data_IF_099903138487
#
_entry.id   IF_099903138487
#
_cell.length_a   1.000
_cell.length_b   1.000
_cell.length_c   1.000
_cell.angle_alpha   90.00
_cell.angle_beta   90.00
_cell.angle_gamma   90.00
#
_symmetry.space_group_name_H-M   'P 1'
#
loop_
_entity.id
_entity.type
_entity.pdbx_description
1 polymer ?
#
# COMPACT_ATOMS: atom_id res chain seq x y z
N UNK A 1 41.62 -35.40 -40.37
CA UNK A 1 41.92 -34.19 -40.99
C UNK A 1 42.00 -32.68 -40.26
N UNK A 2 42.81 -32.24 -39.88
CA UNK A 2 43.16 -30.58 -38.96
C UNK A 2 42.32 -30.38 -37.83
N UNK A 3 43.10 -30.82 -37.01
CA UNK A 3 43.48 -29.95 -35.71
C UNK A 3 43.58 -28.27 -35.75
N UNK A 4 43.39 -27.97 -34.85
CA UNK A 4 43.79 -26.63 -34.22
C UNK A 4 43.52 -26.39 -32.77
N UNK A 5 44.43 -26.16 -32.11
CA UNK A 5 44.36 -25.15 -30.57
C UNK A 5 43.99 -23.94 -30.96
N UNK A 6 43.49 -23.59 -30.35
CA UNK A 6 44.15 -22.04 -29.67
C UNK A 6 44.42 -21.86 -28.20
N UNK A 7 45.53 -21.60 -27.31
CA UNK A 7 45.31 -21.39 -26.04
C UNK A 7 45.42 -20.25 -25.82
N UNK A 8 45.27 -19.75 -23.88
CA UNK A 8 46.36 -19.04 -23.12
C UNK A 8 45.95 -17.66 -23.13
N UNK A 9 46.12 -16.43 -22.38
CA UNK A 9 46.47 -16.36 -21.10
C UNK A 9 46.17 -15.59 -20.24
N UNK A 10 46.67 -15.08 -18.94
CA UNK A 10 45.63 -14.27 -17.60
C UNK A 10 45.83 -13.47 -17.31
N UNK A 11 45.39 -12.76 -16.28
CA UNK A 11 46.28 -11.98 -15.34
C UNK A 11 46.05 -10.25 -15.09
N UNK A 12 45.22 -10.07 -14.44
CA UNK A 12 45.54 -8.49 -13.70
C UNK A 12 44.51 -8.35 -12.17
N UNK A 13 45.68 -8.85 -11.63
CA UNK A 13 45.06 -7.87 -10.20
C UNK A 13 45.21 -6.39 -10.28
N UNK A 14 44.21 -6.06 -9.42
CA UNK A 14 44.74 -4.10 -9.09
C UNK A 14 43.64 -3.98 -7.67
N UNK A 15 44.45 -4.02 -6.57
CA UNK A 15 43.96 -3.66 -4.97
C UNK A 15 43.96 -2.07 -5.00
N UNK A 16 43.03 -1.99 -4.12
CA UNK A 16 43.03 -0.48 -4.10
C UNK A 16 42.22 -0.21 -2.59
N UNK A 17 42.93 -0.49 -1.36
CA UNK A 17 43.07 -0.28 -0.50
C UNK A 17 42.81 1.22 -0.32
N UNK A 18 41.75 2.11 0.29
CA UNK A 18 41.91 2.96 1.28
C UNK A 18 40.46 3.57 1.83
N UNK A 19 39.64 3.95 2.85
CA UNK A 19 40.42 4.60 3.84
C UNK A 19 39.45 4.89 5.01
N UNK A 20 39.80 4.30 6.13
CA UNK A 20 39.15 4.66 7.61
C UNK A 20 38.79 6.44 7.57
N UNK A 21 37.99 6.55 7.90
CA UNK A 21 37.53 7.88 8.92
C UNK A 21 36.15 7.98 9.75
N UNK A 22 36.12 7.58 10.89
CA UNK A 22 35.28 7.87 11.61
C UNK A 22 35.67 8.56 13.06
N UNK A 23 35.19 10.11 12.73
CA UNK A 23 35.27 10.72 14.02
C UNK A 23 34.42 11.55 13.26
N UNK A 24 33.40 11.96 14.18
CA UNK A 24 33.29 12.70 15.38
C UNK A 24 31.73 13.17 16.35
N UNK A 25 31.41 12.20 17.11
CA UNK A 25 31.12 12.91 18.42
C UNK A 25 30.53 14.31 18.79
N UNK A 26 29.37 14.37 18.50
CA UNK A 26 28.85 15.83 19.63
C UNK A 26 27.25 15.45 20.15
N UNK A 27 27.38 15.34 21.75
CA UNK A 27 26.69 15.63 22.58
C UNK A 27 25.51 16.38 22.41
N UNK A 28 24.28 15.82 23.35
CA UNK A 28 23.28 16.33 24.11
C UNK A 28 23.04 17.92 23.73
N UNK A 29 21.90 18.27 23.45
CA UNK A 29 21.38 19.42 24.31
C UNK A 29 19.33 19.02 24.25
N UNK A 30 18.99 17.87 25.50
CA UNK A 30 17.85 17.47 25.72
C UNK A 30 17.26 19.48 26.79
N UNK A 31 17.13 19.90 26.06
CA UNK A 31 16.12 21.19 26.89
C UNK A 31 15.44 20.66 27.51
N UNK A 32 15.18 21.10 28.94
CA UNK A 32 14.09 20.80 30.11
C UNK A 32 12.63 22.06 29.61
N UNK A 33 12.16 21.50 30.66
CA UNK A 33 10.66 21.90 30.75
C UNK A 33 10.59 23.50 31.15
N UNK A 34 9.53 24.19 31.29
CA UNK A 34 8.93 24.18 32.83
C UNK A 34 7.58 24.06 32.70
N UNK A 35 7.58 23.18 33.90
CA UNK A 35 5.49 22.84 34.66
C UNK A 35 4.92 23.60 34.33
N UNK A 36 3.94 24.29 34.12
CA UNK A 36 2.95 24.94 34.32
C UNK A 36 2.00 24.31 35.55
N UNK A 37 1.89 24.42 36.85
CA UNK A 37 1.30 24.11 37.95
C UNK A 37 -0.16 24.92 38.05
N UNK A 38 -1.01 24.28 37.44
CA UNK A 38 -2.26 24.63 37.60
C UNK A 38 -3.34 23.35 38.52
N UNK A 39 -3.30 24.05 40.04
CA UNK A 39 -4.28 23.25 40.89
C UNK A 39 -5.60 24.19 40.90
N UNK A 40 -6.46 23.44 40.90
CA UNK A 40 -7.85 23.62 40.91
C UNK A 40 -7.88 22.25 41.97
N UNK A 41 -8.28 22.34 42.76
CA UNK A 41 -9.45 21.57 43.64
C UNK A 41 -10.75 21.12 43.52
N UNK A 42 -11.20 20.41 43.87
CA UNK A 42 -12.49 20.13 44.57
C UNK A 42 -13.76 19.22 43.94
N UNK A 43 -14.50 18.61 44.37
CA UNK A 43 -15.38 17.88 44.53
C UNK A 43 -16.46 18.01 43.75
N UNK A 44 -17.25 16.50 43.36
CA UNK A 44 -18.22 16.09 43.91
C UNK A 44 -18.50 14.88 43.79
N UNK A 45 -19.14 14.19 44.98
CA UNK A 45 -19.13 12.84 44.87
C UNK A 45 -20.14 12.82 44.06
N UNK A 46 -20.59 11.86 43.16
CA UNK A 46 -21.92 11.10 42.71
C UNK A 46 -21.83 9.59 42.63
N UNK A 47 -22.07 9.17 44.04
CA UNK A 47 -22.52 7.93 43.86
C UNK A 47 -24.09 7.25 43.27
N UNK A 48 -23.88 6.80 41.93
CA UNK A 48 -24.93 6.48 41.00
C UNK A 48 -24.40 5.08 40.36
N UNK A 49 -24.51 3.58 40.91
CA UNK A 49 -24.16 2.38 40.07
C UNK A 49 -25.21 2.39 38.70
N UNK A 50 -24.44 2.06 37.90
CA UNK A 50 -25.23 1.66 36.69
C UNK A 50 -24.55 0.09 36.38
N UNK A 51 -25.22 -0.80 36.14
CA UNK A 51 -25.02 -2.14 36.30
C UNK A 51 -24.76 -2.86 34.95
N UNK A 52 -23.57 -3.32 34.98
CA UNK A 52 -22.46 -4.14 33.79
C UNK A 52 -23.58 -5.09 33.79
N UNK A 53 -24.47 -5.24 32.62
CA UNK A 53 -25.18 -6.67 32.09
C UNK A 53 -24.35 -6.80 30.94
N UNK A 54 -23.19 -7.52 30.95
CA UNK A 54 -22.43 -8.13 30.29
C UNK A 54 -23.91 -8.76 29.36
N UNK A 55 -23.69 -8.93 28.49
CA UNK A 55 -23.95 -9.59 27.45
C UNK A 55 -23.10 -10.20 26.75
N UNK A 56 -22.35 -11.41 26.74
CA UNK A 56 -21.72 -12.46 26.11
C UNK A 56 -22.10 -12.96 24.89
N UNK A 57 -22.46 -11.93 24.12
CA UNK A 57 -22.68 -12.72 22.48
C UNK A 57 -20.96 -13.19 22.24
N UNK A 58 -20.79 -14.27 21.68
CA UNK A 58 -20.05 -14.98 21.29
C UNK A 58 -20.84 -14.95 19.82
N UNK A 59 -19.67 -13.80 18.76
CA UNK A 59 -20.08 -13.76 17.81
C UNK A 59 -19.56 -14.52 16.61
N UNK A 60 -19.58 -16.05 15.75
CA UNK A 60 -18.84 -16.18 15.39
C UNK A 60 -17.73 -15.58 14.22
N UNK A 61 -16.72 -15.60 14.33
CA UNK A 61 -16.10 -15.38 13.37
C UNK A 61 -15.90 -14.94 11.78
N UNK A 62 -16.77 -15.28 11.36
CA UNK A 62 -17.65 -15.29 9.76
C UNK A 62 -18.65 -14.30 9.48
N UNK A 63 -19.46 -13.49 10.54
CA UNK A 63 -20.25 -12.79 10.15
C UNK A 63 -20.23 -11.29 10.11
N UNK A 64 -18.58 -11.08 10.57
CA UNK A 64 -18.01 -9.79 10.67
C UNK A 64 -17.44 -9.16 8.80
N UNK A 65 -17.97 -9.96 8.00
CA UNK A 65 -17.78 -9.75 6.76
C UNK A 65 -18.55 -8.75 6.22
N UNK A 66 -19.71 -9.96 6.48
CA UNK A 66 -21.21 -9.15 5.93
C UNK A 66 -21.56 -7.74 5.73
N UNK A 67 -21.43 -7.44 6.98
CA UNK A 67 -21.87 -6.04 7.41
C UNK A 67 -21.14 -4.76 6.47
N UNK A 68 -19.91 -4.50 6.65
CA UNK A 68 -18.86 -3.83 6.09
C UNK A 68 -19.30 -3.73 4.23
N UNK A 69 -19.73 -4.82 3.97
CA UNK A 69 -19.62 -5.00 2.70
C UNK A 69 -21.18 -4.03 2.52
N UNK A 70 -21.83 -3.97 3.31
CA UNK A 70 -23.48 -3.22 3.03
C UNK A 70 -23.58 -1.37 2.59
N UNK A 71 -21.92 -1.01 3.01
CA UNK A 71 -21.81 0.26 2.98
C UNK A 71 -21.02 0.91 1.79
N UNK A 72 -21.06 0.01 1.10
CA UNK A 72 -19.78 0.40 -0.28
C UNK A 72 -18.79 1.11 0.16
N UNK A 73 -18.01 1.09 1.60
CA UNK A 73 -16.88 1.31 1.57
C UNK A 73 -15.36 0.57 1.46
N UNK A 74 -14.83 0.57 0.24
CA UNK A 74 -13.95 -0.33 0.05
C UNK A 74 -12.81 -0.62 1.44
N UNK A 75 -12.95 -2.47 2.07
CA UNK A 75 -11.80 -2.52 2.32
C UNK A 75 -10.45 -1.68 2.23
N UNK A 76 -9.44 -1.47 3.54
CA UNK A 76 -8.17 -1.05 2.64
C UNK A 76 -7.44 -1.75 3.38
N UNK A 77 -6.21 -2.81 3.27
CA UNK A 77 -4.98 -3.39 3.73
C UNK A 77 -3.58 -2.69 3.88
N UNK A 78 -2.73 -2.83 4.82
CA UNK A 78 -1.58 -1.93 5.10
C UNK A 78 -0.58 -3.11 3.60
N UNK A 79 0.31 -2.39 2.76
CA UNK A 79 0.88 -2.91 1.83
C UNK A 79 1.32 -4.41 2.31
N UNK A 80 1.99 -4.80 3.29
CA UNK A 80 2.43 -6.02 3.33
C UNK A 80 1.95 -7.29 3.06
N UNK A 81 0.45 -6.94 3.44
CA UNK A 81 -0.85 -7.70 3.46
C UNK A 81 -1.27 -7.87 2.11
N UNK A 82 -0.83 -6.85 1.05
CA UNK A 82 -1.48 -6.66 -0.10
C UNK A 82 -0.27 -7.33 -0.71
N UNK A 83 0.51 -7.32 -0.60
CA UNK A 83 2.07 -8.73 -1.34
C UNK A 83 1.51 -9.80 -1.07
N UNK A 84 1.20 -10.19 -0.16
CA UNK A 84 0.69 -11.74 0.58
C UNK A 84 -0.49 -11.98 -0.40
N UNK A 85 -1.40 -11.44 -0.59
CA UNK A 85 -2.53 -11.49 -1.06
C UNK A 85 -2.34 -10.95 -2.75
N UNK A 86 -1.29 -10.70 -3.06
CA UNK A 86 -0.38 -10.72 -4.85
C UNK A 86 -0.13 -12.66 -5.05
N UNK A 87 0.71 -12.59 -3.98
CA UNK A 87 1.11 -13.92 -4.47
C UNK A 87 0.31 -15.34 -3.17
N UNK A 88 -0.99 -14.94 -3.10
CA UNK A 88 -1.93 -16.11 -3.36
C UNK A 88 -2.60 -15.64 -4.12
N UNK A 89 -2.58 -15.30 -5.32
CA UNK A 89 -3.31 -15.02 -6.65
C UNK A 89 -4.07 -14.26 -7.20
N UNK A 90 -4.24 -13.04 -6.32
CA UNK A 90 -5.28 -11.61 -6.10
C UNK A 90 -4.10 -11.25 -7.63
N UNK A 91 -5.36 -10.51 -8.21
CA UNK A 91 -5.03 -9.64 -9.33
C UNK A 91 -4.71 -8.06 -8.85
N UNK A 92 -3.44 -7.23 -9.39
CA UNK A 92 -2.97 -6.03 -8.88
C UNK A 92 -3.80 -5.36 -9.96
N UNK A 93 -4.33 -4.70 -9.57
CA UNK A 93 -4.77 -3.27 -10.47
C UNK A 93 -4.19 -1.84 -10.03
N UNK A 94 -4.05 -1.56 -10.81
CA UNK A 94 -2.73 -0.10 -11.00
C UNK A 94 -3.48 1.06 -11.19
N UNK A 95 -4.41 1.97 -11.13
CA UNK A 95 -4.93 2.84 -11.19
C UNK A 95 -3.94 4.12 -11.67
N UNK A 96 -2.77 4.53 -11.81
CA UNK A 96 -1.97 5.29 -12.03
C UNK A 96 -2.05 5.48 -13.53
N UNK A 97 -1.83 6.68 -13.80
CA UNK A 97 -1.29 7.12 -15.10
C UNK A 97 -0.30 5.85 -15.70
N UNK A 98 -0.23 5.98 -16.91
CA UNK A 98 0.66 4.93 -18.40
C UNK A 98 1.89 5.83 -17.48
N UNK A 99 2.04 6.81 -17.89
CA UNK A 99 3.66 7.36 -17.34
C UNK A 99 4.45 6.72 -16.26
N UNK A 100 3.54 7.40 -15.43
CA UNK A 100 3.73 6.49 -13.39
C UNK A 100 3.68 5.02 -13.41
N UNK A 101 3.04 4.22 -14.02
CA UNK A 101 3.56 2.59 -14.75
C UNK A 101 4.71 2.45 -15.07
N UNK A 102 4.97 2.97 -16.43
CA UNK A 102 6.34 2.87 -17.09
C UNK A 102 7.43 3.50 -16.51
N UNK A 103 7.01 4.25 -15.55
CA UNK A 103 8.36 3.97 -14.14
C UNK A 103 8.76 3.45 -13.14
N UNK A 104 7.55 2.55 -12.92
CA UNK A 104 8.19 1.44 -12.21
C UNK A 104 6.94 0.75 -11.72
N UNK A 105 6.39 -0.03 -11.72
CA UNK A 105 5.27 -0.53 -10.61
C UNK A 105 5.56 -1.86 -9.87
N UNK A 106 4.54 -2.56 -9.17
CA UNK A 106 4.82 -3.46 -8.53
C UNK A 106 4.42 -4.92 -9.37
N UNK A 107 5.28 -6.06 -9.51
CA UNK A 107 5.41 -6.81 -10.58
C UNK A 107 4.12 -8.01 -10.74
N UNK A 108 3.72 -7.70 -12.09
CA UNK A 108 2.63 -8.51 -12.25
C UNK A 108 1.06 -7.61 -12.12
N UNK A 109 1.46 -6.17 -12.04
CA UNK A 109 0.22 -5.48 -11.74
C UNK A 109 -0.17 -4.96 -13.14
N UNK A 110 -2.00 -4.99 -13.87
CA UNK A 110 -2.10 -4.30 -14.54
C UNK A 110 -2.38 -3.26 -14.50
N UNK A 111 -2.45 -2.31 -15.17
CA UNK A 111 -2.31 -0.73 -15.47
C UNK A 111 -3.89 -0.93 -16.24
N UNK A 112 -4.82 -0.42 -15.50
CA UNK A 112 -5.94 0.92 -16.14
C UNK A 112 -6.38 2.13 -15.28
N UNK A 113 -5.59 3.32 -16.28
CA UNK A 113 -5.78 4.76 -15.21
C UNK A 113 -6.84 4.95 -15.10
N UNK A 114 -7.26 5.46 -14.00
CA UNK A 114 -8.59 5.82 -13.45
C UNK A 114 -8.84 7.19 -13.66
N UNK A 115 -7.42 8.34 -13.82
CA UNK A 115 -7.23 9.73 -14.55
C UNK A 115 -6.77 9.77 -15.46
N UNK A 116 -6.55 10.40 -16.57
CA UNK A 116 -5.56 10.58 -17.62
C UNK A 116 -5.01 12.04 -17.31
N UNK A 117 -3.55 12.57 -17.80
CA UNK A 117 -3.12 13.90 -17.94
C UNK A 117 -3.50 14.82 -18.56
N UNK A 118 -4.11 15.85 -18.75
CA UNK A 118 -4.58 16.66 -19.99
C UNK A 118 -4.07 18.01 -19.35
N UNK A 119 -3.22 18.60 -20.02
CA UNK A 119 -2.75 20.00 -20.13
C UNK A 119 -1.63 19.83 -18.55
N UNK A 120 -1.91 20.83 -17.62
CA UNK A 120 -2.04 20.96 -16.25
C UNK A 120 -2.67 20.01 -15.23
N UNK A 121 -3.76 19.59 -15.42
CA UNK A 121 -4.52 18.83 -14.79
C UNK A 121 -4.91 17.74 -14.72
N UNK A 122 -5.38 16.83 -14.44
CA UNK A 122 -5.96 15.40 -14.55
C UNK A 122 -7.68 15.34 -14.78
N UNK A 123 -7.72 14.53 -15.68
CA UNK A 123 -9.28 14.10 -15.88
C UNK A 123 -9.56 12.83 -15.39
N UNK A 124 -11.01 12.51 -15.35
CA UNK A 124 -11.26 11.16 -14.97
C UNK A 124 -11.52 10.29 -16.37
N UNK A 125 -11.22 9.24 -16.40
CA UNK A 125 -11.25 8.03 -17.74
C UNK A 125 -13.10 7.77 -17.27
N UNK A 126 -14.06 8.06 -18.22
CA UNK A 126 -14.78 7.78 -18.36
C UNK A 126 -15.24 6.63 -19.04
N UNK A 127 -14.48 5.37 -19.48
CA UNK A 127 -14.19 4.23 -19.85
C UNK A 127 -14.17 3.71 -18.82
N UNK A 128 -13.21 3.94 -17.78
CA UNK A 128 -12.91 3.10 -16.34
C UNK A 128 -13.15 2.09 -16.31
N UNK A 129 -14.54 1.54 -15.92
CA UNK A 129 -15.02 0.41 -15.82
C UNK A 129 -15.59 -0.70 -16.48
N UNK A 130 -15.24 0.02 -17.75
CA UNK A 130 -15.82 -0.55 -19.22
C UNK A 130 -14.21 -1.54 -19.50
N UNK A 131 -13.62 -0.78 -19.34
CA UNK A 131 -11.85 -1.29 -19.26
C UNK A 131 -11.78 -2.11 -18.38
N UNK A 132 -12.14 -2.13 -17.34
CA UNK A 132 -11.93 -2.95 -15.90
C UNK A 132 -12.80 -4.36 -16.30
N UNK A 133 -13.44 -4.49 -16.85
CA UNK A 133 -14.96 -5.65 -17.10
C UNK A 133 -14.55 -6.09 -18.31
N UNK A 134 -13.36 -5.51 -18.94
CA UNK A 134 -13.15 -6.45 -20.27
C UNK A 134 -11.81 -7.65 -19.96
N UNK A 135 -10.59 -6.65 -18.65
CA UNK A 135 -9.77 -7.63 -18.54
C UNK A 135 -10.44 -8.68 -17.24
N UNK A 136 -11.03 -8.13 -15.85
CA UNK A 136 -11.70 -8.96 -15.35
C UNK A 136 -13.39 -9.39 -14.90
N UNK A 137 -13.06 -9.93 -14.30
CA UNK A 137 -14.62 -10.58 -13.74
C UNK A 137 -15.07 -10.08 -12.56
N UNK A 138 -16.18 -10.02 -12.19
CA UNK A 138 -17.04 -9.26 -11.24
C UNK A 138 -16.83 -10.25 -9.56
N UNK A 139 -16.45 -11.35 -9.73
CA UNK A 139 -15.73 -12.35 -8.99
C UNK A 139 -14.88 -12.78 -8.56
N UNK A 140 -13.78 -12.24 -9.59
CA UNK A 140 -12.17 -11.48 -9.09
C UNK A 140 -11.70 -10.94 -8.25
N UNK A 141 -10.61 -11.45 -7.18
CA UNK A 141 -10.37 -10.82 -6.11
C UNK A 141 -9.54 -10.21 -6.54
N UNK A 142 -9.25 -8.65 -6.52
CA UNK A 142 -8.45 -7.22 -7.03
C UNK A 142 -8.47 -6.72 -5.50
N UNK A 143 -6.65 -6.31 -6.13
CA UNK A 143 -6.74 -5.81 -4.91
C UNK A 143 -6.01 -4.12 -5.83
N UNK A 144 -6.46 -2.95 -5.44
CA UNK A 144 -6.13 -1.29 -6.25
C UNK A 144 -5.51 -1.14 -5.93
N UNK A 145 -4.25 -0.62 -6.27
CA UNK A 145 -3.29 0.42 -5.72
C UNK A 145 -3.15 1.88 -6.48
N UNK A 146 -2.90 2.90 -6.35
CA UNK A 146 -2.47 4.09 -6.72
C UNK A 146 -1.13 4.57 -6.04
N UNK A 147 -1.05 5.89 -6.43
CA UNK A 147 -0.02 6.20 -6.06
C UNK A 147 0.64 6.48 -4.19
N UNK A 148 -0.99 7.41 -3.51
CA UNK A 148 -0.55 7.75 -2.35
C UNK A 148 -2.26 6.91 -1.54
N UNK A 149 -2.88 6.37 -2.25
CA UNK A 149 -4.06 5.75 -2.00
C UNK A 149 -5.33 6.27 -2.05
N UNK A 150 -5.30 7.98 -2.40
CA UNK A 150 -6.43 8.47 -2.84
C UNK A 150 -7.15 8.31 -3.96
N UNK A 151 -6.64 7.72 -5.04
CA UNK A 151 -7.16 7.73 -6.69
C UNK A 151 -7.82 6.34 -6.23
N UNK A 152 -7.39 5.29 -5.65
CA UNK A 152 -7.60 3.88 -6.08
C UNK A 152 -8.92 3.57 -5.04
N UNK A 153 -8.87 4.32 -3.64
CA UNK A 153 -10.34 4.49 -2.94
C UNK A 153 -11.57 4.78 -3.49
N UNK A 154 -11.38 6.19 -4.58
CA UNK A 154 -12.45 6.05 -5.19
C UNK A 154 -12.71 5.47 -6.52
N UNK A 155 -11.67 4.62 -7.05
CA UNK A 155 -11.97 3.93 -8.16
C UNK A 155 -12.63 2.23 -7.53
N UNK A 156 -12.10 2.03 -6.17
CA UNK A 156 -12.94 0.87 -5.55
C UNK A 156 -14.00 0.89 -5.17
N UNK A 157 -14.34 2.44 -5.21
CA UNK A 157 -16.16 2.46 -4.73
C UNK A 157 -16.47 2.65 -5.97
N UNK A 158 -16.18 3.13 -6.76
CA UNK A 158 -16.90 3.05 -8.40
C UNK A 158 -17.17 1.72 -8.88
N UNK A 159 -15.78 0.31 -8.90
CA UNK A 159 -16.32 -0.39 -8.75
C UNK A 159 -16.90 -1.63 -8.31
N UNK A 160 -17.19 -0.97 -6.85
CA UNK A 160 -18.31 -1.74 -5.75
C UNK A 160 -19.14 -1.93 -6.54
N UNK A 161 -20.04 0.25 -6.93
CA UNK A 161 -21.05 0.37 -7.28
C UNK A 161 -21.01 -0.03 -8.58
N UNK A 162 -20.30 -0.82 -9.43
CA UNK A 162 -20.85 -1.79 -10.80
C UNK A 162 -20.93 -2.92 -10.31
N UNK A 163 -20.50 -3.55 -9.37
CA UNK A 163 -20.98 -5.05 -8.70
C UNK A 163 -19.99 -5.99 -8.85
N UNK A 164 -18.80 -5.24 -8.66
CA UNK A 164 -17.45 -5.74 -8.17
C UNK A 164 -17.67 -6.72 -6.89
N UNK A 165 -16.92 -7.93 -6.54
CA UNK A 165 -17.56 -8.00 -5.18
C UNK A 165 -16.19 -8.31 -4.23
N UNK A 166 -15.12 -8.63 -4.95
CA UNK A 166 -14.35 -8.44 -3.89
C UNK A 166 -12.81 -7.28 -4.17
N UNK A 167 -13.68 -6.16 -3.68
CA UNK A 167 -12.19 -4.90 -4.29
C UNK A 167 -11.63 -4.65 -3.30
N UNK A 168 -10.38 -4.51 -3.08
CA UNK A 168 -9.49 -4.31 -1.64
C UNK A 168 -8.79 -3.30 -2.03
N UNK A 169 -8.28 -2.21 -1.47
CA UNK A 169 -7.43 -0.88 -1.60
C UNK A 169 -6.08 -1.34 -0.89
N UNK A 170 -5.21 -0.64 -1.61
CA UNK A 170 -3.73 -0.81 -0.56
C UNK A 170 -3.72 0.86 0.06
N UNK A 171 -3.21 0.46 1.14
CA UNK A 171 -3.02 1.62 2.49
C UNK A 171 -1.25 2.17 2.01
N UNK A 172 -1.18 3.34 1.29
CA UNK A 172 -0.24 3.93 1.37
C UNK A 172 -0.10 3.75 -0.23
N UNK A 173 -0.18 3.34 -0.96
CA UNK A 173 -0.44 3.05 -2.79
C UNK A 173 1.68 2.52 -2.85
N UNK A 174 1.71 2.79 -4.06
CA UNK A 174 3.02 2.59 -4.67
C UNK A 174 4.16 3.00 -3.73
N UNK A 175 3.76 4.00 -3.37
CA UNK A 175 4.91 4.93 -2.53
C UNK A 175 5.33 4.07 -1.45
N UNK A 176 4.35 3.64 -0.87
CA UNK A 176 4.13 2.41 0.75
C UNK A 176 5.01 1.39 0.32
N UNK A 177 4.82 0.93 -1.34
CA UNK A 177 5.44 -0.10 -1.96
C UNK A 177 6.79 -0.55 -2.24
N UNK A 178 6.71 0.66 -2.48
CA UNK A 178 8.84 0.91 -2.71
C UNK A 178 9.42 1.14 -1.67
N UNK A 179 8.74 1.86 -0.66
CA UNK A 179 9.20 2.38 0.57
C UNK A 179 9.27 0.99 1.21
N UNK A 180 8.88 0.06 1.26
CA UNK A 180 8.97 -1.58 1.98
C UNK A 180 10.12 -2.53 1.27
N UNK A 181 10.43 -1.89 -0.32
CA UNK A 181 11.40 -3.07 -0.57
C UNK A 181 10.71 -3.54 -1.29
N UNK A 182 9.63 -3.78 -1.39
CA UNK A 182 8.62 -4.77 -2.36
C UNK A 182 9.13 -4.67 -4.12
N UNK A 183 8.72 -6.30 -4.80
CA UNK A 183 9.48 -6.52 -5.66
C UNK A 183 8.56 -5.60 -6.80
N UNK A 184 9.51 -4.97 -7.69
CA UNK A 184 8.85 -4.07 -8.73
C UNK A 184 9.22 -3.95 -10.05
N UNK A 185 8.77 -4.21 -11.45
CA UNK A 185 8.84 -4.21 -12.75
C UNK A 185 8.98 -2.73 -13.39
N UNK A 186 9.65 -2.84 -15.19
CA UNK A 186 9.35 -1.41 -15.48
C UNK A 186 8.32 -1.49 -16.64
#
# INVERSE_FOLDING_TARGET
>A
MKATCFAASPSSCLTATTSFSPLIFREHLASRCPLASVSIKNRRSWMGGFNPKSSNTTRPKAALRSDLEAAGIPASVPVRVAHELLQAGHHYLDVRTPEEFSAGHASGAINIPYMYRVGSGMTKNASFIKEVSAQFRKDDEIIIGCQLGKRSMMAAKDLLAAGFSAVIDIAGGYAAWTQNGLPTDL
#
